data_IF_125493799230
#
_entry.id   IF_125493799230
#
_cell.length_a   1.000
_cell.length_b   1.000
_cell.length_c   1.000
_cell.angle_alpha   90.00
_cell.angle_beta   90.00
_cell.angle_gamma   90.00
#
_symmetry.space_group_name_H-M   'P 1'
#
loop_
_entity.id
_entity.type
_entity.pdbx_description
1 polymer ?
#
# COMPACT_ATOMS: atom_id res chain seq x y z
N UNK A 1 -22.03 -10.15 27.85
CA UNK A 1 -20.80 -9.40 27.60
C UNK A 1 -20.55 -9.52 26.22
N UNK A 2 -20.89 -10.46 25.49
CA UNK A 2 -20.40 -11.05 23.62
C UNK A 2 -21.56 -9.61 23.11
N UNK A 3 -22.75 -9.94 22.91
CA UNK A 3 -23.63 -9.02 22.05
C UNK A 3 -23.00 -7.29 21.99
N UNK A 4 -22.40 -6.76 22.48
CA UNK A 4 -22.22 -5.57 22.47
C UNK A 4 -21.07 -5.11 21.63
N UNK A 5 -19.97 -6.38 21.79
CA UNK A 5 -18.51 -6.48 20.85
C UNK A 5 -19.75 -6.87 19.68
N UNK A 6 -20.23 -7.44 19.18
CA UNK A 6 -21.14 -8.11 17.97
C UNK A 6 -21.37 -6.55 17.55
N UNK A 7 -22.21 -6.09 17.99
CA UNK A 7 -23.28 -4.67 17.61
C UNK A 7 -22.10 -3.51 17.24
N UNK A 8 -21.04 -3.48 17.81
CA UNK A 8 -19.53 -2.74 17.78
C UNK A 8 -19.02 -2.37 16.36
N UNK A 9 -18.77 -4.47 16.17
CA UNK A 9 -18.31 -4.45 15.37
C UNK A 9 -19.29 -4.54 14.04
N UNK A 10 -20.63 -4.84 14.18
CA UNK A 10 -21.05 -4.74 13.06
C UNK A 10 -21.46 -3.03 12.53
N UNK A 11 -21.36 -1.82 13.07
CA UNK A 11 -21.43 -0.53 13.23
C UNK A 11 -20.45 -0.51 12.08
N UNK A 12 -19.38 -0.52 13.24
CA UNK A 12 -17.84 -0.48 12.55
C UNK A 12 -17.75 -0.93 10.60
N UNK A 13 -18.03 -1.79 10.80
CA UNK A 13 -18.90 -2.39 9.18
C UNK A 13 -19.56 -1.63 8.46
N UNK A 14 -20.79 -1.18 9.15
CA UNK A 14 -21.85 -0.38 8.24
C UNK A 14 -21.33 1.22 8.01
N UNK A 15 -20.52 1.73 8.79
CA UNK A 15 -19.80 3.33 8.73
C UNK A 15 -18.68 2.42 7.58
N UNK A 16 -17.58 1.93 7.67
CA UNK A 16 -16.76 1.39 6.79
C UNK A 16 -17.45 1.50 5.38
N UNK A 17 -18.56 0.42 5.00
CA UNK A 17 -19.23 0.25 3.83
C UNK A 17 -19.77 1.51 3.65
N UNK A 18 -20.20 2.04 4.46
CA UNK A 18 -21.24 3.70 3.85
C UNK A 18 -19.93 4.59 3.48
N UNK A 19 -18.81 4.66 4.13
CA UNK A 19 -17.88 5.77 3.74
C UNK A 19 -17.38 5.61 2.33
N UNK A 20 -17.43 4.10 2.35
CA UNK A 20 -16.72 3.26 0.76
C UNK A 20 -17.69 3.78 -0.43
N UNK A 21 -19.07 3.29 -0.19
CA UNK A 21 -19.90 3.17 -0.97
C UNK A 21 -20.09 4.65 -1.60
N UNK A 22 -20.51 5.72 -0.44
CA UNK A 22 -20.77 7.22 -0.78
C UNK A 22 -19.38 7.90 -1.61
N UNK A 23 -18.53 7.70 -1.00
CA UNK A 23 -16.91 8.16 -1.64
C UNK A 23 -16.77 7.28 -2.89
N UNK A 24 -16.98 6.01 -3.27
CA UNK A 24 -17.12 5.79 -4.67
C UNK A 24 -17.99 6.22 -5.80
N UNK A 25 -19.33 6.35 -5.04
CA UNK A 25 -20.08 7.20 -6.06
C UNK A 25 -19.48 8.86 -6.63
N UNK A 26 -19.25 9.63 -5.40
CA UNK A 26 -18.12 10.91 -5.84
C UNK A 26 -17.08 10.72 -6.60
N UNK A 27 -16.28 9.45 -6.67
CA UNK A 27 -15.27 9.54 -7.12
C UNK A 27 -15.31 9.24 -8.20
N UNK A 28 -16.01 8.84 -8.65
CA UNK A 28 -16.94 8.18 -10.66
C UNK A 28 -17.08 9.37 -10.72
N UNK A 29 -18.05 10.03 -10.23
CA UNK A 29 -18.97 11.39 -10.77
C UNK A 29 -18.08 12.04 -11.22
N UNK A 30 -17.01 12.81 -10.51
CA UNK A 30 -15.85 13.63 -10.45
C UNK A 30 -14.45 12.88 -10.73
N UNK A 31 -14.00 12.34 -11.65
CA UNK A 31 -12.75 11.85 -11.47
C UNK A 31 -11.49 12.55 -11.34
N UNK A 32 -11.48 13.51 -9.57
CA UNK A 32 -10.78 14.52 -9.15
C UNK A 32 -9.22 12.71 -9.32
N UNK A 33 -8.19 13.42 -9.98
CA UNK A 33 -7.33 12.99 -10.20
C UNK A 33 -6.69 12.27 -8.51
N UNK A 34 -7.01 11.35 -8.21
CA UNK A 34 -6.79 10.97 -6.48
C UNK A 34 -5.67 11.03 -6.24
N UNK A 35 -5.60 12.01 -5.93
CA UNK A 35 -4.14 12.04 -5.65
C UNK A 35 -3.33 11.40 -3.86
N UNK A 36 -2.82 10.21 -4.36
CA UNK A 36 -2.15 9.02 -3.64
C UNK A 36 -1.12 9.84 -1.99
N UNK A 37 -0.69 11.16 -2.38
CA UNK A 37 0.24 11.19 -1.77
C UNK A 37 -0.53 12.16 -0.89
N UNK A 38 -1.76 12.47 -0.26
CA UNK A 38 -2.43 13.14 0.25
C UNK A 38 -2.75 11.98 1.47
N UNK A 39 -2.98 10.97 0.98
CA UNK A 39 -3.49 9.57 1.93
C UNK A 39 -2.61 9.14 2.28
N UNK A 40 -1.91 9.19 2.02
CA UNK A 40 -0.41 8.47 3.11
C UNK A 40 0.07 9.59 4.13
N UNK A 41 0.08 10.94 3.85
CA UNK A 41 -0.26 11.74 4.95
C UNK A 41 -0.76 11.73 6.17
N UNK A 42 -1.67 11.12 6.39
CA UNK A 42 -2.62 11.41 7.45
C UNK A 42 -2.63 9.99 8.25
N UNK A 43 -1.32 9.34 7.95
CA UNK A 43 -0.97 7.92 9.06
C UNK A 43 -2.41 6.85 9.17
N UNK A 44 -2.89 7.13 8.15
CA UNK A 44 -4.10 5.85 7.80
C UNK A 44 -3.87 4.82 8.68
N UNK A 45 -4.98 4.46 8.64
CA UNK A 45 -4.93 2.74 9.59
C UNK A 45 -4.98 1.87 8.43
N UNK A 46 -4.14 0.95 8.69
CA UNK A 46 -3.66 -0.15 7.66
C UNK A 46 -5.44 -0.63 6.67
N UNK A 47 -6.49 -0.93 7.60
CA UNK A 47 -7.54 -1.29 6.97
C UNK A 47 -8.26 -0.34 5.72
N UNK A 48 -7.72 1.10 5.85
CA UNK A 48 -8.46 2.41 5.18
C UNK A 48 -7.37 1.88 3.79
N UNK A 49 -6.13 1.74 3.86
CA UNK A 49 -5.49 1.67 3.01
C UNK A 49 -5.39 0.36 2.14
N UNK A 50 -5.86 -0.55 2.67
CA UNK A 50 -6.50 -2.30 2.38
C UNK A 50 -7.34 -2.06 1.03
N UNK A 51 -8.49 -1.02 1.95
CA UNK A 51 -9.63 -0.76 0.61
C UNK A 51 -9.48 -0.52 -0.28
N UNK A 52 -8.04 0.78 -0.09
CA UNK A 52 -8.02 1.72 -1.16
C UNK A 52 -7.24 1.29 -2.85
N UNK A 53 -6.06 0.02 -1.86
CA UNK A 53 -5.32 -0.69 -3.12
C UNK A 53 -6.23 -1.70 -3.47
N UNK A 54 -7.19 -2.40 -2.81
CA UNK A 54 -8.31 -3.09 -3.32
C UNK A 54 -8.93 -2.35 -4.99
N UNK A 55 -9.39 -1.12 -5.00
CA UNK A 55 -9.83 -0.65 -6.27
C UNK A 55 -9.10 0.03 -7.25
N UNK A 56 -9.88 -0.90 -8.29
CA UNK A 56 -9.71 -0.81 -9.89
C UNK A 56 -9.70 0.79 -10.28
N UNK A 57 -11.14 1.68 -9.62
CA UNK A 57 -11.39 2.70 -10.22
C UNK A 57 -11.11 3.73 -10.20
N UNK A 58 -10.07 3.55 -8.94
CA UNK A 58 -9.27 5.16 -8.43
C UNK A 58 -8.28 5.63 -9.70
N UNK A 59 -8.04 4.81 -10.50
CA UNK A 59 -6.86 5.49 -11.59
C UNK A 59 -5.55 5.59 -10.94
N UNK A 60 -5.00 4.82 -10.36
CA UNK A 60 -3.70 4.93 -9.05
C UNK A 60 -2.71 4.50 -10.41
N UNK A 61 -1.48 4.96 -10.08
CA UNK A 61 -0.25 4.54 -10.85
C UNK A 61 0.68 4.18 -9.97
N UNK A 62 1.02 2.60 -10.17
CA UNK A 62 1.19 1.39 -9.19
C UNK A 62 2.70 1.74 -8.69
N UNK A 63 3.45 2.63 -9.46
CA UNK A 63 4.96 2.94 -8.89
C UNK A 63 4.75 4.39 -8.14
N UNK A 64 3.57 5.16 -7.79
CA UNK A 64 3.28 5.97 -6.89
C UNK A 64 2.89 5.36 -5.61
N UNK A 65 1.74 4.44 -5.97
CA UNK A 65 1.68 3.67 -4.96
C UNK A 65 2.56 3.12 -3.91
N UNK A 66 3.87 2.08 -4.69
CA UNK A 66 4.93 1.36 -3.92
C UNK A 66 5.42 2.76 -3.47
N UNK A 67 5.93 3.51 -3.84
CA UNK A 67 6.67 4.87 -3.43
C UNK A 67 6.29 5.26 -2.17
N UNK A 68 4.67 5.48 -2.22
CA UNK A 68 4.00 6.29 -1.08
C UNK A 68 3.59 5.20 -0.10
N UNK A 69 3.54 3.69 -0.67
CA UNK A 69 3.21 2.29 0.82
C UNK A 69 4.86 2.24 1.41
N UNK A 70 5.81 2.84 0.77
CA UNK A 70 7.02 2.81 1.72
C UNK A 70 7.66 3.81 2.40
N UNK A 71 6.74 5.20 2.08
CA UNK A 71 6.71 6.41 2.96
C UNK A 71 6.25 5.94 4.25
N UNK A 72 4.87 5.65 3.72
CA UNK A 72 3.93 5.23 5.08
C UNK A 72 4.15 4.19 6.12
N UNK A 73 4.86 3.12 5.44
CA UNK A 73 5.42 2.09 6.39
C UNK A 73 6.10 2.72 7.66
N UNK A 74 6.66 3.43 6.94
CA UNK A 74 8.51 4.40 7.58
C UNK A 74 8.00 5.27 8.43
N UNK A 75 7.31 5.50 8.16
CA UNK A 75 6.22 7.05 9.25
C UNK A 75 5.83 5.99 10.27
N UNK A 76 5.47 4.70 10.01
CA UNK A 76 4.60 3.85 11.15
C UNK A 76 5.84 3.22 12.25
N UNK A 77 7.35 3.24 11.83
CA UNK A 77 8.28 3.05 12.76
C UNK A 77 8.44 4.37 13.69
N UNK A 78 9.09 3.97 14.42
CA UNK A 78 9.20 4.76 16.15
C UNK A 78 10.41 5.28 15.73
N UNK A 79 11.38 4.86 15.10
CA UNK A 79 12.80 5.40 14.93
C UNK A 79 12.30 6.55 13.70
N UNK A 80 14.01 7.24 13.74
CA UNK A 80 13.94 7.93 12.88
C UNK A 80 14.76 7.17 11.70
N UNK A 81 14.29 6.81 10.86
CA UNK A 81 15.28 6.40 9.60
C UNK A 81 15.54 7.18 8.47
N UNK A 82 17.11 7.21 7.80
CA UNK A 82 17.26 7.62 6.62
C UNK A 82 16.40 7.65 6.30
N UNK A 83 16.29 8.57 4.92
CA UNK A 83 15.61 9.12 3.91
C UNK A 83 16.43 8.37 2.50
N UNK A 84 17.59 7.59 3.04
CA UNK A 84 18.05 6.80 1.95
C UNK A 84 18.05 5.30 2.49
N UNK A 85 17.43 4.31 1.50
CA UNK A 85 17.66 2.59 2.13
C UNK A 85 19.00 2.21 2.15
N UNK A 86 20.00 3.09 1.45
CA UNK A 86 21.14 2.20 1.63
C UNK A 86 22.18 2.56 2.92
N UNK A 87 21.36 3.10 3.46
CA UNK A 87 21.98 3.70 4.95
C UNK A 87 21.12 2.34 6.02
N UNK A 88 20.14 1.64 5.60
CA UNK A 88 19.41 1.10 6.68
C UNK A 88 20.34 -0.49 6.49
N UNK A 89 20.45 -0.62 8.13
CA UNK A 89 20.05 -2.09 8.76
C UNK A 89 19.41 -3.12 8.23
N UNK A 90 19.13 -4.70 8.28
CA UNK A 90 18.45 -5.68 8.38
C UNK A 90 17.20 -5.18 9.12
N UNK A 91 17.57 -5.00 10.38
CA UNK A 91 16.60 -4.53 11.15
C UNK A 91 15.41 -3.42 11.04
N UNK A 92 15.97 -2.92 9.95
CA UNK A 92 15.31 -1.46 9.76
C UNK A 92 14.33 -2.03 8.35
N UNK A 93 14.92 -2.93 7.70
CA UNK A 93 14.09 -3.28 6.63
C UNK A 93 12.97 -4.46 7.09
N UNK A 94 13.61 -5.01 8.04
CA UNK A 94 12.21 -6.49 8.78
C UNK A 94 11.10 -5.65 9.51
N UNK A 95 11.68 -4.61 9.89
CA UNK A 95 10.59 -3.71 10.76
C UNK A 95 9.61 -2.74 9.53
N UNK A 96 10.17 -1.99 8.62
CA UNK A 96 9.39 -2.33 7.25
C UNK A 96 8.54 -3.23 6.64
N UNK A 97 9.14 -3.95 6.36
CA UNK A 97 8.27 -5.49 6.34
C UNK A 97 7.01 -5.77 7.32
N UNK A 98 7.59 -6.03 8.12
CA UNK A 98 6.02 -6.07 9.06
C UNK A 98 4.66 -5.22 8.83
N UNK A 99 5.49 -4.05 8.93
CA UNK A 99 4.20 -2.67 8.34
C UNK A 99 3.48 -3.24 7.49
N UNK A 100 4.35 -3.16 6.06
CA UNK A 100 3.23 -3.26 5.25
C UNK A 100 3.20 -4.64 4.13
N UNK A 101 3.53 -6.37 4.35
CA UNK A 101 3.71 -7.46 4.19
C UNK A 101 2.22 -7.37 3.49
N UNK A 102 1.09 -7.38 4.64
CA UNK A 102 -0.23 -7.05 3.72
C UNK A 102 -1.08 -6.45 2.72
N UNK A 103 0.16 -5.52 2.29
CA UNK A 103 -0.41 -4.50 1.72
C UNK A 103 0.60 -4.97 0.21
N UNK A 104 1.66 -5.33 0.43
CA UNK A 104 2.58 -5.37 -0.97
C UNK A 104 1.94 -6.39 -1.97
N UNK A 105 1.06 -7.39 -1.80
CA UNK A 105 0.53 -8.43 -3.02
C UNK A 105 -0.74 -7.84 -3.23
N UNK A 106 -0.81 -6.10 -2.86
CA UNK A 106 -2.07 -5.68 -3.27
C UNK A 106 -1.81 -4.70 -4.82
N UNK A 107 -0.43 -4.26 -4.59
CA UNK A 107 0.21 -3.77 -5.83
C UNK A 107 0.32 -4.62 -6.85
N UNK A 108 0.12 -3.75 -8.24
CA UNK A 108 0.65 -4.42 -9.53
C UNK A 108 2.04 -4.24 -10.16
N UNK A 109 3.03 -5.28 -9.81
CA UNK A 109 4.33 -4.93 -9.86
C UNK A 109 4.53 -4.66 -11.53
N UNK A 110 3.83 -5.82 -12.30
CA UNK A 110 3.49 -6.40 -13.82
C UNK A 110 3.34 -4.84 -14.55
N UNK A 111 2.70 -3.62 -13.68
CA UNK A 111 2.23 -2.35 -14.31
C UNK A 111 3.46 -1.57 -14.34
N UNK A 112 4.22 -1.93 -13.68
CA UNK A 112 5.42 -0.56 -13.41
C UNK A 112 6.75 -1.18 -14.77
N UNK A 113 7.07 0.01 -14.58
CA UNK A 113 8.28 -0.17 -16.16
C UNK A 113 9.45 -0.84 -15.31
N UNK A 114 9.87 -1.73 -16.05
CA UNK A 114 11.61 -2.65 -15.62
C UNK A 114 12.34 -1.64 -15.29
N UNK A 115 12.22 0.08 -16.10
CA UNK A 115 12.81 1.04 -15.16
C UNK A 115 13.05 1.53 -14.14
N UNK A 116 11.69 1.38 -13.37
CA UNK A 116 11.18 1.66 -12.18
C UNK A 116 11.25 1.02 -11.14
N UNK A 117 11.47 -0.41 -11.76
CA UNK A 117 11.42 -2.04 -10.68
C UNK A 117 13.08 -1.48 -10.53
N UNK A 118 13.63 -1.26 -11.43
CA UNK A 118 15.40 -1.46 -11.06
C UNK A 118 15.98 -0.07 -10.27
N UNK A 119 14.80 1.04 -10.38
CA UNK A 119 15.50 2.24 -9.48
C UNK A 119 14.54 2.44 -7.96
N UNK A 120 13.07 1.79 -8.08
CA UNK A 120 12.48 2.08 -6.98
C UNK A 120 11.96 1.03 -6.47
N UNK A 121 12.13 -0.47 -6.89
CA UNK A 121 11.60 -1.42 -6.00
C UNK A 121 12.86 -2.32 -5.32
N UNK A 122 14.00 -2.18 -6.34
CA UNK A 122 15.19 -3.14 -5.95
C UNK A 122 15.80 -2.71 -4.90
N UNK A 123 15.89 -1.52 -4.50
CA UNK A 123 16.54 -1.38 -3.20
C UNK A 123 15.74 -1.65 -2.16
N UNK A 124 14.67 -1.85 -1.72
CA UNK A 124 13.82 -3.04 -0.98
C UNK A 124 13.13 -4.39 -1.33
N UNK A 125 14.33 -4.98 -2.37
CA UNK A 125 13.56 -6.57 -2.92
C UNK A 125 13.96 -7.59 -1.51
N UNK A 126 14.41 -7.34 -0.70
CA UNK A 126 14.54 -8.52 0.23
C UNK A 126 13.24 -8.37 1.32
N UNK A 127 12.36 -7.57 0.92
CA UNK A 127 11.30 -7.37 1.66
C UNK A 127 10.10 -7.99 1.01
N UNK A 128 10.36 -8.22 0.35
CA UNK A 128 9.33 -8.41 -1.15
C UNK A 128 8.92 -9.71 -1.14
N UNK A 129 7.60 -10.63 -1.06
CA UNK A 129 7.18 -12.27 -0.89
C UNK A 129 7.83 -12.59 -1.95
N UNK A 130 8.27 -14.28 -1.93
CA UNK A 130 9.11 -14.72 -3.18
C UNK A 130 8.04 -14.45 -4.39
N UNK A 131 6.49 -14.79 -3.88
CA UNK A 131 5.64 -15.32 -5.09
C UNK A 131 5.54 -13.96 -6.03
N UNK A 132 5.91 -12.60 -5.54
CA UNK A 132 5.32 -11.28 -5.81
C UNK A 132 6.95 -10.88 -6.33
N UNK A 133 8.51 -11.38 -6.19
CA UNK A 133 9.74 -11.65 -7.29
C UNK A 133 9.15 -12.45 -8.17
N UNK A 134 8.62 -14.16 -7.83
CA UNK A 134 8.37 -14.14 -9.68
C UNK A 134 7.37 -14.03 -10.29
N UNK A 135 6.52 -13.43 -10.06
CA UNK A 135 5.93 -12.54 -11.27
C UNK A 135 6.06 -10.79 -11.56
N UNK A 136 7.10 -10.70 -10.65
CA UNK A 136 7.87 -9.47 -11.52
C UNK A 136 8.86 -10.06 -12.65
N UNK A 137 9.35 -11.18 -12.07
CA UNK A 137 10.59 -11.78 -13.05
C UNK A 137 9.74 -12.50 -14.23
N UNK A 138 8.91 -12.93 -14.04
CA UNK A 138 7.88 -13.12 -15.21
C UNK A 138 7.69 -12.55 -16.59
N UNK A 139 7.21 -11.16 -15.76
CA UNK A 139 6.36 -10.72 -16.82
C UNK A 139 7.68 -9.69 -17.00
N UNK A 140 8.66 -9.25 -16.37
CA UNK A 140 9.40 -8.11 -17.32
C UNK A 140 10.91 -8.80 -17.67
N UNK A 141 11.06 -10.06 -17.17
CA UNK A 141 12.75 -10.63 -17.54
C UNK A 141 12.46 -12.07 -18.32
N UNK A 142 11.52 -12.57 -18.63
CA UNK A 142 11.08 -13.30 -19.84
C UNK A 142 10.78 -13.14 -21.03
N UNK A 143 11.71 -13.31 -21.92
CA UNK A 143 11.39 -12.91 -23.11
C UNK A 143 9.98 -12.96 -23.87
#
# INVERSE_FOLDING_TARGET
MPLQNFLWMQLQNLSKKYLIENHSKYLRKYPIQFDFTLIISTKLPNPLLEIILKRDDLNLVEIEIWENLIKWGVAQIPKQLSNDPNDWIKEDFTELERKIYNLIPLIRFYQISSKELFKKIKPFEEILPKEIKQDILQFHMVP
#
